data_IF_317301734395
#
_entry.id   IF_317301734395
#
_cell.length_a   1.000
_cell.length_b   1.000
_cell.length_c   1.000
_cell.angle_alpha   90.00
_cell.angle_beta   90.00
_cell.angle_gamma   90.00
#
_symmetry.space_group_name_H-M   'P 1'
#
loop_
_entity.id
_entity.type
_entity.pdbx_description
1 polymer ?
#
# COMPACT_ATOMS: atom_id res chain seq x y z
N UNK A 1 -66.46 19.57 -20.21
CA UNK A 1 -65.76 18.41 -20.20
C UNK A 1 -64.08 18.60 -21.02
N UNK A 2 -63.72 20.36 -20.03
CA UNK A 2 -62.23 20.33 -20.51
C UNK A 2 -60.91 19.29 -19.62
N UNK A 3 -60.46 19.48 -20.73
CA UNK A 3 -59.03 17.59 -20.25
C UNK A 3 -57.88 18.27 -19.52
N UNK A 4 -57.57 18.12 -18.53
CA UNK A 4 -56.60 18.28 -17.65
C UNK A 4 -55.05 18.25 -18.86
N UNK A 5 -54.74 19.27 -19.02
CA UNK A 5 -52.99 18.57 -19.59
C UNK A 5 -52.09 18.39 -18.99
N UNK A 6 -51.41 17.25 -19.06
CA UNK A 6 -50.35 16.97 -18.82
C UNK A 6 -49.06 17.31 -18.59
N UNK A 7 -48.94 17.63 -17.20
CA UNK A 7 -47.07 18.16 -16.69
C UNK A 7 -46.29 17.65 -17.65
N UNK A 8 -45.66 18.62 -18.71
CA UNK A 8 -44.44 17.93 -19.00
C UNK A 8 -43.08 17.77 -18.82
N UNK A 9 -42.33 16.29 -18.72
CA UNK A 9 -41.47 15.47 -18.34
C UNK A 9 -40.67 17.10 -18.28
N UNK A 10 -39.85 17.40 -17.37
CA UNK A 10 -38.83 18.58 -17.00
C UNK A 10 -37.44 17.94 -18.09
N UNK A 11 -36.98 18.54 -19.04
CA UNK A 11 -35.81 17.98 -20.08
C UNK A 11 -34.54 18.80 -18.92
N UNK A 12 -33.44 17.55 -19.30
CA UNK A 12 -32.49 18.25 -18.28
C UNK A 12 -31.60 19.07 -18.81
N UNK A 13 -31.42 20.44 -18.16
CA UNK A 13 -30.93 21.61 -18.31
C UNK A 13 -29.79 20.97 -18.60
N UNK A 14 -28.75 22.04 -19.75
CA UNK A 14 -27.18 21.56 -20.39
C UNK A 14 -26.41 21.56 -19.71
N UNK A 15 -25.93 22.60 -18.08
CA UNK A 15 -26.04 22.84 -17.08
C UNK A 15 -25.52 21.22 -16.03
N UNK A 16 -26.57 20.37 -16.12
CA UNK A 16 -26.07 19.45 -15.26
C UNK A 16 -25.58 18.34 -15.86
N UNK A 17 -25.91 18.18 -17.35
CA UNK A 17 -25.26 17.17 -17.90
C UNK A 17 -23.33 17.34 -17.63
N UNK A 18 -22.84 18.56 -18.39
CA UNK A 18 -21.45 19.23 -17.96
C UNK A 18 -21.43 18.79 -16.89
N UNK A 19 -22.03 19.20 -15.81
CA UNK A 19 -21.37 19.01 -14.21
C UNK A 19 -21.38 17.30 -13.94
N UNK A 20 -22.22 17.06 -14.49
CA UNK A 20 -22.03 15.16 -14.51
C UNK A 20 -20.80 14.53 -14.96
N UNK A 21 -20.39 15.34 -16.00
CA UNK A 21 -19.18 14.91 -17.07
C UNK A 21 -17.94 15.30 -16.32
N UNK A 22 -18.17 16.80 -15.78
CA UNK A 22 -16.50 16.66 -15.16
C UNK A 22 -16.41 15.93 -13.70
N UNK A 23 -17.35 15.78 -13.03
CA UNK A 23 -17.43 14.70 -11.79
C UNK A 23 -16.92 13.51 -12.45
N UNK A 24 -17.62 12.93 -13.34
CA UNK A 24 -17.08 11.56 -13.71
C UNK A 24 -15.50 11.34 -13.87
N UNK A 25 -14.82 12.83 -14.77
CA UNK A 25 -13.73 12.97 -14.36
C UNK A 25 -12.43 12.85 -13.36
N UNK A 26 -13.09 14.00 -12.42
CA UNK A 26 -12.56 14.00 -10.70
C UNK A 26 -13.10 12.26 -9.90
N UNK A 27 -13.59 11.70 -10.53
CA UNK A 27 -14.40 10.49 -9.66
C UNK A 27 -13.10 9.41 -10.69
N UNK A 28 -12.34 9.48 -12.03
CA UNK A 28 -11.89 8.89 -12.17
C UNK A 28 -10.18 9.19 -12.12
N UNK A 29 -9.92 10.13 -12.07
CA UNK A 29 -8.54 11.05 -11.49
C UNK A 29 -8.70 10.10 -10.40
N UNK A 30 -9.56 10.66 -9.41
CA UNK A 30 -8.94 10.55 -7.73
C UNK A 30 -9.00 9.07 -7.60
N UNK A 31 -9.62 7.80 -8.43
CA UNK A 31 -9.66 6.29 -8.09
C UNK A 31 -7.96 5.72 -8.83
N UNK A 32 -7.91 6.39 -9.98
CA UNK A 32 -6.48 6.27 -9.93
C UNK A 32 -5.60 7.09 -9.30
N UNK A 33 -5.61 8.15 -8.68
CA UNK A 33 -4.42 8.93 -7.72
C UNK A 33 -4.44 7.27 -6.54
N UNK A 34 -6.02 7.28 -6.08
CA UNK A 34 -5.42 6.16 -4.81
C UNK A 34 -4.62 5.09 -5.41
N UNK A 35 -5.03 4.80 -6.62
CA UNK A 35 -4.13 3.58 -6.82
C UNK A 35 -2.86 3.84 -7.23
N UNK A 36 -2.21 4.67 -7.46
CA UNK A 36 -0.64 5.54 -7.12
C UNK A 36 -0.39 5.46 -6.08
N UNK A 37 -1.14 5.67 -4.85
CA UNK A 37 -0.69 6.22 -3.34
C UNK A 37 -0.79 4.47 -2.84
N UNK A 38 -1.49 3.58 -3.53
CA UNK A 38 -1.30 2.45 -2.77
C UNK A 38 -0.33 1.44 -3.54
N UNK A 39 0.37 1.84 -4.67
CA UNK A 39 1.21 0.98 -5.53
C UNK A 39 2.54 1.26 -4.60
N UNK A 40 2.48 2.81 -4.58
CA UNK A 40 4.08 2.92 -4.04
C UNK A 40 3.73 3.05 -2.36
N UNK A 41 2.72 2.99 -1.59
CA UNK A 41 2.84 2.11 -0.28
C UNK A 41 3.66 0.94 -0.33
N UNK A 42 2.60 0.02 -1.16
CA UNK A 42 3.36 -1.28 -1.89
C UNK A 42 4.11 -1.96 -1.32
N UNK A 43 5.46 -1.39 -2.63
CA UNK A 43 6.51 -1.20 -3.21
C UNK A 43 7.11 -0.74 -1.92
N UNK A 44 7.16 0.11 -0.87
CA UNK A 44 7.95 0.23 0.26
C UNK A 44 7.72 -0.86 0.94
N UNK A 45 6.65 -1.30 1.55
CA UNK A 45 6.18 -2.67 2.16
C UNK A 45 7.08 -3.60 1.85
N UNK A 46 6.98 -4.13 0.62
CA UNK A 46 7.69 -5.51 -0.10
C UNK A 46 9.41 -4.79 0.06
N UNK A 47 9.63 -3.73 -0.39
CA UNK A 47 11.05 -3.40 -0.17
C UNK A 47 11.44 -3.87 1.68
N UNK A 48 11.10 -3.27 2.43
CA UNK A 48 10.96 -3.80 3.96
C UNK A 48 10.76 -5.15 4.41
N UNK A 49 9.82 -5.74 3.65
CA UNK A 49 9.79 -7.34 3.96
C UNK A 49 10.53 -8.11 3.65
N UNK A 50 11.84 -8.04 2.65
CA UNK A 50 12.69 -8.37 2.06
C UNK A 50 13.68 -8.74 3.14
N UNK A 51 14.31 -7.15 3.58
CA UNK A 51 15.23 -7.04 4.69
C UNK A 51 15.05 -7.48 5.97
N UNK A 52 13.45 -7.42 6.50
CA UNK A 52 13.17 -8.06 7.94
C UNK A 52 13.38 -9.71 7.85
N UNK A 53 13.01 -10.37 6.58
CA UNK A 53 13.47 -12.18 6.07
C UNK A 53 14.97 -12.00 6.25
N UNK A 54 15.69 -10.97 5.48
CA UNK A 54 17.27 -11.20 5.71
C UNK A 54 17.96 -10.77 6.51
N UNK A 55 17.45 -9.59 7.55
CA UNK A 55 17.58 -9.85 9.40
C UNK A 55 17.76 -11.43 10.20
N UNK A 56 15.97 -11.29 9.96
CA UNK A 56 15.90 -13.20 10.79
C UNK A 56 16.38 -14.19 10.26
N UNK A 57 16.65 -14.23 8.96
CA UNK A 57 17.98 -15.59 8.63
C UNK A 57 18.97 -15.16 9.45
N UNK A 58 19.55 -13.93 9.10
CA UNK A 58 20.74 -13.88 9.64
C UNK A 58 21.60 -14.18 11.11
N UNK A 59 20.37 -13.71 12.47
CA UNK A 59 20.08 -13.47 13.20
C UNK A 59 20.08 -15.49 13.96
N UNK A 60 19.26 -16.44 12.97
CA UNK A 60 18.98 -17.21 13.09
C UNK A 60 20.54 -18.15 12.86
N UNK A 61 21.25 -17.95 11.99
CA UNK A 61 22.13 -18.18 11.16
C UNK A 61 23.40 -18.02 12.23
N UNK A 62 23.42 -16.75 13.33
CA UNK A 62 24.35 -16.44 14.06
C UNK A 62 24.14 -17.56 15.16
N UNK A 63 22.74 -17.67 15.85
CA UNK A 63 22.79 -18.34 16.58
C UNK A 63 22.65 -19.65 16.55
N UNK A 64 22.83 -20.23 15.68
CA UNK A 64 23.14 -21.44 15.03
C UNK A 64 24.74 -21.89 14.87
N UNK A 65 25.36 -20.84 14.08
CA UNK A 65 26.65 -21.23 14.30
C UNK A 65 27.43 -21.26 15.24
N UNK A 66 26.85 -19.82 16.21
CA UNK A 66 27.31 -19.89 17.68
C UNK A 66 27.17 -21.00 18.64
N UNK A 67 26.15 -21.82 18.66
CA UNK A 67 25.72 -23.08 19.16
C UNK A 67 26.76 -24.17 18.79
N UNK A 68 26.83 -24.62 17.29
CA UNK A 68 27.66 -24.85 16.47
C UNK A 68 28.94 -25.27 17.04
N UNK A 69 29.49 -24.15 17.16
CA UNK A 69 31.26 -23.71 17.70
C UNK A 69 31.44 -23.91 19.12
N UNK A 70 30.39 -23.50 19.81
CA UNK A 70 31.13 -22.98 21.54
C UNK A 70 30.31 -24.28 21.92
N UNK A 71 29.15 -24.46 21.80
CA UNK A 71 28.72 -26.11 22.87
C UNK A 71 28.71 -27.24 21.97
N UNK A 72 28.52 -27.45 20.98
CA UNK A 72 29.09 -29.25 20.20
C UNK A 72 30.09 -28.53 18.98
N UNK A 73 31.48 -28.62 19.30
CA UNK A 73 32.49 -28.53 18.23
C UNK A 73 32.28 -30.00 17.73
N UNK A 74 32.51 -30.07 16.57
CA UNK A 74 32.53 -31.20 15.61
C UNK A 74 33.38 -31.43 15.61
N UNK A 75 33.91 -33.04 16.45
CA UNK A 75 35.49 -33.40 16.27
C UNK A 75 35.93 -33.57 15.00
N UNK A 76 35.52 -33.92 14.14
CA UNK A 76 36.39 -32.87 12.39
C UNK A 76 36.52 -31.53 12.29
N UNK A 77 37.77 -31.17 12.41
CA UNK A 77 38.68 -30.12 12.09
C UNK A 77 37.62 -29.51 10.91
N UNK A 78 38.09 -29.90 10.23
CA UNK A 78 37.48 -29.06 8.47
C UNK A 78 35.88 -28.72 8.95
N UNK A 79 34.80 -29.57 9.93
CA UNK A 79 33.81 -28.70 10.04
C UNK A 79 33.65 -27.66 11.06
N UNK A 80 34.51 -27.70 11.87
CA UNK A 80 34.54 -27.07 12.63
C UNK A 80 35.18 -25.84 12.04
N UNK A 81 36.00 -25.80 11.07
CA UNK A 81 36.70 -24.45 11.01
C UNK A 81 35.85 -24.12 9.97
N UNK A 82 34.87 -24.92 9.14
CA UNK A 82 34.03 -24.21 8.08
C UNK A 82 32.28 -23.71 9.37
N UNK A 83 32.66 -23.73 10.13
CA UNK A 83 31.09 -23.34 11.33
C UNK A 83 32.04 -21.76 11.67
N UNK A 84 32.76 -22.21 11.67
CA UNK A 84 33.52 -20.53 12.59
C UNK A 84 33.83 -20.04 11.76
N UNK A 85 33.89 -20.45 10.24
CA UNK A 85 34.32 -18.95 9.23
C UNK A 85 32.73 -19.00 8.92
N UNK A 86 32.07 -19.64 9.07
CA UNK A 86 30.36 -19.10 8.54
C UNK A 86 30.19 -18.16 9.86
N UNK A 87 30.32 -18.39 10.87
CA UNK A 87 30.11 -17.51 11.98
C UNK A 87 30.87 -16.18 11.84
N UNK A 88 31.59 -15.81 11.08
CA UNK A 88 32.57 -14.94 11.22
C UNK A 88 31.95 -14.58 10.01
N UNK A 89 31.17 -15.01 8.94
CA UNK A 89 30.55 -14.32 7.56
C UNK A 89 29.33 -13.79 7.68
N UNK A 90 28.79 -14.38 8.69
CA UNK A 90 27.36 -14.01 9.61
C UNK A 90 27.35 -12.50 9.91
N UNK A 91 28.41 -12.72 11.26
CA UNK A 91 28.83 -11.53 11.72
C UNK A 91 29.22 -10.08 10.89
N UNK A 92 29.87 -10.14 9.98
CA UNK A 92 30.11 -9.14 8.82
C UNK A 92 29.42 -9.42 8.01
N UNK A 93 28.50 -9.78 7.63
CA UNK A 93 27.26 -9.52 6.73
C UNK A 93 26.08 -8.52 7.64
N UNK A 94 26.15 -8.82 8.91
CA UNK A 94 25.57 -8.06 9.80
C UNK A 94 26.11 -6.82 10.23
N UNK A 95 27.11 -6.94 10.02
CA UNK A 95 27.96 -5.42 10.15
C UNK A 95 27.85 -4.62 9.09
N UNK A 96 28.09 -4.85 7.97
CA UNK A 96 28.15 -4.73 6.50
C UNK A 96 26.34 -4.03 6.38
N UNK A 97 25.31 -4.89 6.64
CA UNK A 97 23.96 -4.32 7.12
C UNK A 97 23.95 -3.25 7.26
N UNK A 98 24.06 -3.08 8.78
CA UNK A 98 23.98 -2.14 9.80
C UNK A 98 24.48 -1.07 9.36
N UNK A 99 25.83 -0.84 9.03
CA UNK A 99 26.73 0.16 8.09
C UNK A 99 26.49 0.48 6.79
N UNK A 100 25.48 -0.36 6.06
CA UNK A 100 24.84 -0.13 4.79
C UNK A 100 23.37 0.96 4.94
N UNK A 101 23.17 1.38 6.53
CA UNK A 101 22.22 2.10 6.60
C UNK A 101 20.71 1.68 5.97
N UNK A 102 20.93 0.59 5.69
CA UNK A 102 19.47 -0.29 5.05
C UNK A 102 18.23 -0.47 6.24
N UNK A 103 18.66 -0.75 7.49
CA UNK A 103 17.67 -0.37 8.64
C UNK A 103 16.66 1.10 9.05
N UNK A 104 17.69 1.68 9.15
CA UNK A 104 17.43 2.76 8.94
C UNK A 104 16.19 3.73 8.27
N UNK A 105 16.63 3.76 6.85
CA UNK A 105 16.43 4.35 6.06
C UNK A 105 14.93 3.59 5.69
N UNK A 106 14.67 2.88 5.72
CA UNK A 106 13.32 2.25 5.11
C UNK A 106 12.45 1.46 5.99
N UNK A 107 12.78 1.23 7.22
CA UNK A 107 11.53 0.71 8.51
C UNK A 107 11.06 1.78 9.18
N UNK A 108 11.93 2.95 9.03
CA UNK A 108 11.26 4.61 9.47
C UNK A 108 10.53 5.42 8.47
N UNK A 109 11.02 4.69 7.30
CA UNK A 109 10.12 5.89 6.12
C UNK A 109 8.79 4.80 5.52
N UNK A 110 8.56 3.48 5.92
CA UNK A 110 7.31 3.07 5.54
C UNK A 110 6.36 3.57 6.75
N UNK A 111 7.09 4.06 8.13
CA UNK A 111 5.76 3.97 9.12
C UNK A 111 5.18 6.16 9.14
N UNK A 112 6.29 6.54 7.90
CA UNK A 112 6.48 8.04 8.02
C UNK A 112 5.57 8.61 7.06
N UNK A 113 5.42 7.30 6.02
CA UNK A 113 4.81 7.31 4.39
C UNK A 113 3.74 8.34 4.54
N UNK A 114 2.84 7.37 5.52
CA UNK A 114 1.45 8.05 5.51
C UNK A 114 1.15 9.22 6.18
N UNK A 115 1.56 9.71 7.47
CA UNK A 115 1.95 11.24 7.93
C UNK A 115 2.30 11.98 7.16
N UNK A 116 3.11 11.62 6.30
CA UNK A 116 3.52 12.70 4.70
C UNK A 116 3.15 12.42 3.78
N UNK A 117 2.38 11.72 3.61
CA UNK A 117 1.24 12.09 2.49
C UNK A 117 -0.03 12.35 3.08
N UNK A 118 -0.25 12.24 4.22
CA UNK A 118 -1.33 12.82 4.80
C UNK A 118 -1.43 14.59 4.58
N UNK A 119 0.09 15.35 5.22
CA UNK A 119 0.21 16.34 5.07
C UNK A 119 0.29 17.22 3.42
N UNK A 120 0.86 16.45 2.67
CA UNK A 120 0.40 16.77 1.16
C UNK A 120 -1.03 16.30 0.85
N UNK A 121 -1.77 15.72 1.57
CA UNK A 121 -3.46 15.54 0.78
C UNK A 121 -4.12 16.68 1.31
N UNK A 122 -4.21 17.18 2.73
CA UNK A 122 -4.41 18.19 3.50
C UNK A 122 -5.12 19.09 2.16
N UNK A 123 -4.14 19.36 1.61
CA UNK A 123 -4.32 20.97 0.80
C UNK A 123 -5.42 20.85 -0.42
N UNK A 124 -5.85 19.20 -0.57
CA UNK A 124 -6.51 18.98 -1.46
C UNK A 124 -7.82 18.05 -0.67
N UNK A 125 -8.00 18.25 0.73
CA UNK A 125 -8.91 18.17 1.72
C UNK A 125 -9.38 16.21 1.24
N UNK A 126 -8.69 15.98 1.52
CA UNK A 126 -7.97 14.42 1.44
C UNK A 126 -7.08 13.95 2.55
N UNK A 127 -7.73 12.70 2.77
CA UNK A 127 -6.69 11.46 3.73
C UNK A 127 -6.43 10.33 3.55
N UNK A 128 -5.10 9.86 3.32
CA UNK A 128 -4.74 8.78 3.49
C UNK A 128 -5.13 7.65 4.58
N UNK A 129 -5.69 7.25 4.91
CA UNK A 129 -5.90 5.88 6.07
C UNK A 129 -7.29 6.62 6.72
N UNK A 130 -8.47 6.64 6.43
CA UNK A 130 -9.25 6.68 7.47
C UNK A 130 -9.82 5.75 7.89
N UNK A 131 -9.54 6.10 9.62
CA UNK A 131 -9.39 4.62 10.58
C UNK A 131 -10.58 3.73 10.18
N UNK A 132 -11.45 3.82 9.28
CA UNK A 132 -12.31 2.38 9.03
C UNK A 132 -12.00 1.64 8.07
N UNK A 133 -11.24 2.07 6.93
CA UNK A 133 -10.30 1.51 5.47
C UNK A 133 -9.07 1.76 5.32
N UNK A 134 -8.35 0.75 6.17
CA UNK A 134 -6.59 0.99 5.71
C UNK A 134 -6.63 0.75 4.18
N UNK A 135 -5.54 2.12 3.56
CA UNK A 135 -5.21 2.26 2.38
C UNK A 135 -6.47 2.71 1.72
N UNK A 136 -7.17 3.13 2.16
CA UNK A 136 -8.26 4.33 1.25
C UNK A 136 -8.00 5.76 1.50
N UNK A 137 -8.40 6.45 0.28
CA UNK A 137 -8.52 8.03 0.10
C UNK A 137 -9.78 8.24 0.88
N UNK A 138 -10.23 8.87 2.08
CA UNK A 138 -11.26 9.63 2.72
C UNK A 138 -11.10 11.00 2.47
N UNK A 139 -12.06 11.30 2.77
CA UNK A 139 -12.65 12.78 2.15
C UNK A 139 -12.55 13.49 3.75
N UNK A 140 -12.52 14.61 3.41
CA UNK A 140 -12.28 15.64 4.65
C UNK A 140 -13.95 16.23 4.56
N UNK A 141 -14.63 16.54 6.08
CA UNK A 141 -15.79 16.81 6.09
C UNK A 141 -16.10 17.96 4.78
N UNK A 142 -15.50 18.87 4.48
CA UNK A 142 -15.53 20.39 3.35
C UNK A 142 -16.12 19.57 1.81
N UNK A 143 -15.65 18.49 1.69
CA UNK A 143 -16.54 17.89 0.46
C UNK A 143 -18.26 17.90 0.49
N UNK A 144 -18.84 18.39 -0.28
CA UNK A 144 -20.39 17.94 -0.17
C UNK A 144 -20.39 16.31 -0.56
N UNK A 145 -21.35 15.85 0.53
CA UNK A 145 -21.71 14.94 0.79
C UNK A 145 -22.20 13.90 -0.70
N UNK A 146 -22.96 14.56 -1.58
CA UNK A 146 -23.34 14.10 -2.82
C UNK A 146 -22.88 13.94 -3.79
N UNK A 147 -20.73 14.60 -3.92
CA UNK A 147 -19.77 14.05 -4.48
C UNK A 147 -19.30 12.94 -3.80
N UNK A 148 -19.40 12.87 -2.63
CA UNK A 148 -18.56 11.26 -1.27
C UNK A 148 -19.78 10.40 -1.68
N UNK A 149 -21.33 10.43 -2.17
CA UNK A 149 -22.12 9.15 -2.29
C UNK A 149 -22.09 9.11 -3.65
N UNK A 150 -21.23 9.72 -4.78
CA UNK A 150 -21.21 9.66 -6.17
C UNK A 150 -20.07 8.90 -6.27
N UNK A 151 -19.01 9.43 -5.44
CA UNK A 151 -17.60 9.33 -6.03
C UNK A 151 -17.61 7.31 -5.19
N UNK A 152 -18.36 7.17 -4.08
CA UNK A 152 -18.32 5.54 -3.49
C UNK A 152 -18.78 4.86 -3.85
N UNK A 153 -20.03 5.37 -4.85
CA UNK A 153 -20.72 4.57 -6.02
C UNK A 153 -20.14 4.11 -7.29
N UNK A 154 -18.87 5.02 -7.39
CA UNK A 154 -18.09 4.97 -8.60
C UNK A 154 -17.02 3.94 -8.46
N UNK A 155 -16.58 4.01 -6.89
CA UNK A 155 -15.60 3.34 -6.52
C UNK A 155 -15.72 1.75 -6.45
N UNK A 156 -16.78 1.55 -5.56
CA UNK A 156 -17.43 0.14 -5.63
C UNK A 156 -17.49 -0.10 -7.31
N UNK A 157 -17.98 -0.08 -8.18
CA UNK A 157 -18.29 -0.25 -9.64
C UNK A 157 -17.05 -0.55 -10.21
N UNK A 158 -16.11 0.00 -10.12
CA UNK A 158 -14.75 0.46 -10.72
C UNK A 158 -13.95 -1.07 -10.14
N UNK A 159 -13.45 -0.72 -8.64
CA UNK A 159 -12.77 -2.65 -7.98
C UNK A 159 -13.94 -4.05 -8.26
N UNK A 160 -15.07 -3.73 -8.16
CA UNK A 160 -16.18 -4.91 -9.13
C UNK A 160 -16.06 -5.49 -10.65
N UNK A 161 -15.30 -4.17 -11.20
CA UNK A 161 -14.97 -4.44 -12.51
C UNK A 161 -13.53 -4.92 -12.51
N UNK A 162 -12.41 -4.50 -11.98
CA UNK A 162 -10.89 -5.02 -12.00
C UNK A 162 -11.08 -6.26 -11.11
N UNK A 163 -12.07 -6.18 -10.41
CA UNK A 163 -12.15 -8.35 -9.66
C UNK A 163 -12.39 -8.98 -10.71
N UNK A 164 -13.50 -8.74 -11.64
CA UNK A 164 -14.14 -9.63 -12.82
C UNK A 164 -13.20 -10.29 -13.62
N UNK A 165 -12.47 -8.93 -13.70
CA UNK A 165 -11.30 -8.84 -14.74
C UNK A 165 -10.14 -10.09 -14.15
N UNK A 166 -9.58 -9.94 -12.94
CA UNK A 166 -8.60 -10.35 -12.45
C UNK A 166 -8.99 -11.93 -12.03
N UNK A 167 -10.66 -12.57 -12.12
CA UNK A 167 -11.14 -13.66 -11.86
C UNK A 167 -10.95 -14.19 -13.12
N UNK A 168 -11.41 -14.30 -14.46
CA UNK A 168 -11.31 -14.21 -15.64
C UNK A 168 -9.74 -14.58 -15.72
N UNK A 169 -8.58 -13.57 -15.53
CA UNK A 169 -7.63 -14.14 -15.73
C UNK A 169 -6.29 -15.43 -15.05
N UNK A 170 -7.15 -15.54 -13.47
CA UNK A 170 -6.37 -16.80 -13.12
C UNK A 170 -7.28 -17.89 -13.51
N UNK A 171 -8.50 -18.12 -14.08
CA UNK A 171 -9.25 -19.14 -14.85
C UNK A 171 -8.44 -19.92 -16.16
N UNK A 172 -7.89 -19.16 -16.67
CA UNK A 172 -7.09 -19.25 -18.16
C UNK A 172 -5.81 -19.33 -17.92
#
# INVERSE_FOLDING_TARGET
MEAHPTVPLASPTPKTAEQKQSDQIAYRDLVIFEERLRSNMTRLLQRKKKFEALLCFLLCCLTYFFYAVFVDPSKLFVCHLINTVALLASAGSLVFFYRSGMYSEKILFASQFVPHCNRALQSFNLQFSPRSRPGEVGFYSKIPKQFQDGFEAYRKHYYARKRARQAKSKQS
#
